data_IF_646952107163
#
_entry.id   IF_646952107163
#
_cell.length_a   1.000
_cell.length_b   1.000
_cell.length_c   1.000
_cell.angle_alpha   90.00
_cell.angle_beta   90.00
_cell.angle_gamma   90.00
#
_symmetry.space_group_name_H-M   'P 1'
#
loop_
_entity.id
_entity.type
_entity.pdbx_description
1 polymer ?
#
# COMPACT_ATOMS: atom_id res chain seq x y z
N UNK A 1 -21.72 -14.72 5.57
CA UNK A 1 -21.27 -13.37 6.05
C UNK A 1 -22.52 -12.65 5.77
N UNK A 2 -22.98 -12.12 6.73
CA UNK A 2 -24.47 -11.44 7.08
C UNK A 2 -23.90 -10.20 6.27
N UNK A 3 -22.84 -9.68 5.86
CA UNK A 3 -23.00 -8.17 4.99
C UNK A 3 -22.81 -8.10 3.64
N UNK A 4 -22.30 -9.68 3.33
CA UNK A 4 -22.02 -9.88 1.62
C UNK A 4 -22.54 -11.26 1.29
N UNK A 5 -23.20 -12.66 2.38
CA UNK A 5 -23.38 -13.32 1.59
C UNK A 5 -22.44 -14.58 1.68
N UNK A 6 -21.42 -14.20 1.50
CA UNK A 6 -20.00 -14.96 1.42
C UNK A 6 -19.58 -16.41 2.40
N UNK A 7 -19.60 -17.91 2.07
CA UNK A 7 -19.19 -18.51 2.91
C UNK A 7 -18.02 -19.28 3.39
N UNK A 8 -17.33 -19.60 4.07
CA UNK A 8 -16.21 -20.20 4.39
C UNK A 8 -16.25 -21.38 5.65
N UNK A 9 -15.40 -22.26 4.86
CA UNK A 9 -14.87 -23.56 5.20
C UNK A 9 -14.12 -23.24 6.61
N UNK A 10 -13.27 -22.49 7.09
CA UNK A 10 -12.59 -22.07 8.17
C UNK A 10 -13.64 -21.12 9.03
N UNK A 11 -13.01 -21.06 10.47
CA UNK A 11 -13.29 -20.18 11.48
C UNK A 11 -12.24 -18.90 11.52
N UNK A 12 -11.13 -19.01 11.06
CA UNK A 12 -9.69 -18.02 10.82
C UNK A 12 -10.34 -17.23 9.28
N UNK A 13 -10.92 -18.28 8.53
CA UNK A 13 -10.95 -17.30 7.29
C UNK A 13 -12.10 -16.71 7.08
N UNK A 14 -12.92 -16.89 7.83
CA UNK A 14 -14.21 -15.73 8.17
C UNK A 14 -14.18 -14.89 8.97
N UNK A 15 -13.55 -15.26 10.11
CA UNK A 15 -12.89 -13.88 11.08
C UNK A 15 -11.65 -13.13 10.05
N UNK A 16 -11.44 -13.38 9.26
CA UNK A 16 -10.57 -12.24 8.60
C UNK A 16 -11.37 -11.45 7.48
N UNK A 17 -11.94 -12.10 7.06
CA UNK A 17 -13.32 -11.81 5.90
C UNK A 17 -13.95 -10.85 6.88
N UNK A 18 -14.41 -10.87 7.97
CA UNK A 18 -15.28 -9.98 8.53
C UNK A 18 -14.59 -8.65 9.29
N UNK A 19 -13.26 -8.53 9.05
CA UNK A 19 -11.85 -7.84 9.30
C UNK A 19 -11.99 -6.65 7.83
N UNK A 20 -12.21 -7.36 6.86
CA UNK A 20 -12.38 -6.70 5.37
C UNK A 20 -13.88 -5.60 5.39
N UNK A 21 -15.09 -5.95 6.47
CA UNK A 21 -16.43 -5.57 5.88
C UNK A 21 -15.80 -4.23 7.53
N UNK A 22 -14.96 -4.16 8.29
CA UNK A 22 -15.02 -3.29 9.46
C UNK A 22 -14.41 -1.98 7.99
N UNK A 23 -14.80 -0.81 8.54
CA UNK A 23 -14.23 -0.15 7.77
C UNK A 23 -12.48 0.49 8.44
N UNK A 24 -12.16 -0.30 7.94
CA UNK A 24 -10.23 -0.26 7.79
C UNK A 24 -10.40 1.05 7.96
N UNK A 25 -9.80 2.00 8.85
CA UNK A 25 -9.34 2.91 9.30
C UNK A 25 -8.07 3.68 7.95
N UNK A 26 -8.64 4.65 7.10
CA UNK A 26 -8.19 4.64 5.71
C UNK A 26 -7.77 6.06 6.21
N UNK A 27 -6.00 5.77 5.67
CA UNK A 27 -5.13 6.68 5.45
C UNK A 27 -5.33 8.15 4.83
N UNK A 28 -6.36 8.77 4.34
CA UNK A 28 -6.65 9.95 3.04
C UNK A 28 -5.46 11.00 2.98
N UNK A 29 -4.71 11.56 1.74
CA UNK A 29 -4.33 11.88 1.52
C UNK A 29 -4.64 13.36 1.38
N UNK A 30 -4.13 14.42 2.37
CA UNK A 30 -4.95 15.81 2.83
C UNK A 30 -4.78 15.89 1.16
N UNK A 31 -3.72 16.41 0.75
CA UNK A 31 -3.27 17.36 -0.99
C UNK A 31 -4.41 16.82 -1.88
N UNK A 32 -5.29 15.09 -2.11
CA UNK A 32 -5.71 14.61 -3.22
C UNK A 32 -7.15 14.01 -2.59
N UNK A 33 -7.23 13.56 -1.36
CA UNK A 33 -8.23 12.65 -0.80
C UNK A 33 -8.24 11.44 -0.98
N UNK A 34 -6.78 10.57 -1.42
CA UNK A 34 -7.11 9.58 -2.01
C UNK A 34 -6.41 8.64 -0.51
N UNK A 35 -7.26 8.01 -0.19
CA UNK A 35 -7.16 6.49 0.49
C UNK A 35 -6.49 5.79 0.52
N UNK A 36 -5.66 5.58 1.62
CA UNK A 36 -4.78 4.55 1.57
C UNK A 36 -4.99 3.20 2.94
N UNK A 37 -4.75 2.13 2.57
CA UNK A 37 -5.01 1.19 3.73
C UNK A 37 -3.83 1.25 5.06
N UNK A 38 -2.73 1.59 4.67
CA UNK A 38 -1.92 1.91 5.91
C UNK A 38 -1.57 3.56 5.45
N UNK A 39 -0.53 3.42 6.64
CA UNK A 39 0.22 5.08 6.86
C UNK A 39 1.67 4.91 5.91
N UNK A 40 2.33 3.94 5.71
CA UNK A 40 3.16 3.48 4.82
C UNK A 40 3.30 4.03 3.66
N UNK A 41 1.84 3.24 2.91
CA UNK A 41 1.47 3.62 1.46
C UNK A 41 1.03 5.22 1.30
N UNK A 42 0.55 5.71 2.60
CA UNK A 42 0.08 7.51 2.10
C UNK A 42 1.58 8.31 2.25
N UNK A 43 2.30 7.37 2.92
CA UNK A 43 3.89 8.09 3.06
C UNK A 43 4.68 8.07 1.77
N UNK A 44 4.62 7.19 1.30
CA UNK A 44 4.99 6.71 -0.25
C UNK A 44 4.49 7.58 -0.99
N UNK A 45 3.30 7.58 -1.45
CA UNK A 45 2.23 8.63 -1.93
C UNK A 45 2.42 9.69 -1.68
N UNK A 46 3.26 10.60 -0.43
CA UNK A 46 3.40 11.60 -0.44
C UNK A 46 4.96 12.33 -1.26
N UNK A 47 5.46 11.09 -1.25
CA UNK A 47 6.73 11.48 -2.17
C UNK A 47 5.94 11.56 -3.40
N UNK A 48 4.96 11.22 -4.31
CA UNK A 48 4.51 12.14 -5.45
C UNK A 48 4.24 13.23 -5.45
N UNK A 49 3.85 13.88 -4.82
CA UNK A 49 3.56 15.65 -4.06
C UNK A 49 4.64 16.21 -4.20
N UNK A 50 5.94 15.60 -3.43
CA UNK A 50 7.10 16.63 -3.16
C UNK A 50 7.72 16.49 -4.17
N UNK A 51 7.81 15.23 -4.78
CA UNK A 51 8.57 14.74 -6.12
C UNK A 51 9.94 14.13 -5.33
N UNK A 52 9.63 13.87 -4.06
CA UNK A 52 11.28 13.00 -3.27
C UNK A 52 11.13 11.85 -4.22
N UNK A 53 12.52 11.19 -3.94
CA UNK A 53 12.42 10.07 -4.84
C UNK A 53 13.95 9.28 -3.63
N UNK A 54 13.65 9.15 -2.76
CA UNK A 54 14.28 8.86 -1.56
C UNK A 54 15.28 7.07 -1.71
N UNK A 55 14.75 6.54 -2.88
CA UNK A 55 15.30 5.37 -2.90
C UNK A 55 16.31 5.31 -4.28
N UNK A 56 17.73 5.63 -4.43
CA UNK A 56 18.05 5.68 -5.46
C UNK A 56 18.94 4.40 -5.79
N UNK A 57 19.30 3.94 -7.06
CA UNK A 57 20.02 2.62 -7.65
C UNK A 57 21.85 2.96 -7.62
N UNK A 58 22.71 2.23 -6.68
CA UNK A 58 23.63 2.68 -6.88
C UNK A 58 24.70 1.95 -8.31
N UNK A 59 23.83 1.35 -8.89
CA UNK A 59 24.31 0.86 -10.26
C UNK A 59 24.31 1.97 -11.10
N UNK A 60 22.88 2.73 -11.77
CA UNK A 60 22.69 3.37 -12.47
C UNK A 60 22.47 5.04 -11.98
N UNK A 61 22.28 5.18 -10.75
CA UNK A 61 21.70 6.09 -10.33
C UNK A 61 20.08 6.62 -10.40
N UNK A 62 19.20 5.64 -11.10
CA UNK A 62 18.04 6.24 -10.74
C UNK A 62 17.49 5.91 -9.57
N UNK A 63 16.70 6.70 -9.35
CA UNK A 63 15.69 6.93 -8.17
C UNK A 63 14.37 6.78 -8.45
N UNK A 64 13.55 6.05 -7.13
CA UNK A 64 13.00 5.70 -6.93
C UNK A 64 11.71 6.24 -5.79
N UNK A 65 10.57 6.48 -5.51
CA UNK A 65 9.37 6.83 -4.40
C UNK A 65 9.21 5.39 -3.10
N UNK A 66 9.80 4.12 -4.02
CA UNK A 66 9.48 3.33 -2.59
C UNK A 66 10.46 2.37 -2.92
N UNK A 67 11.05 1.62 -1.75
CA UNK A 67 11.98 0.51 -1.67
C UNK A 67 11.53 -1.20 -2.75
N UNK A 68 10.41 -1.42 -2.80
CA UNK A 68 9.80 -2.23 -3.61
C UNK A 68 9.83 -1.87 -5.37
N UNK A 69 10.29 -1.30 -5.46
CA UNK A 69 9.99 -0.47 -6.68
C UNK A 69 11.67 -0.16 -6.76
N UNK A 70 12.32 0.15 -6.33
CA UNK A 70 13.85 -0.21 -6.22
C UNK A 70 14.39 -1.16 -6.72
N UNK A 71 13.69 -2.49 -5.56
CA UNK A 71 14.28 -3.69 -5.26
C UNK A 71 13.61 -4.46 -7.12
N UNK A 72 12.81 -4.26 -7.11
CA UNK A 72 12.01 -4.79 -8.92
C UNK A 72 13.30 -3.93 -10.21
N UNK A 73 13.12 -3.47 -9.74
CA UNK A 73 14.26 -2.08 -10.62
C UNK A 73 15.47 -2.76 -10.95
N UNK A 74 16.41 -3.36 -9.97
CA UNK A 74 17.33 -3.94 -9.74
C UNK A 74 17.54 -5.06 -10.09
N UNK A 75 16.18 -6.14 -10.55
CA UNK A 75 16.68 -7.35 -11.43
C UNK A 75 17.24 -7.18 -13.11
N UNK A 76 17.04 -6.08 -13.11
CA UNK A 76 17.39 -5.18 -14.55
C UNK A 76 18.60 -5.42 -15.04
N UNK A 77 19.93 -5.25 -13.96
CA UNK A 77 21.11 -5.22 -13.54
C UNK A 77 21.47 -6.56 -13.27
#
# INVERSE_FOLDING_TARGET
>A
CGDCGKSYATSSGFSQHRQNHAEKKQFPCADCGKSFTNSTALIQHWNVHTGEKPYSCGVCGKSFTSSSTLSYHRRIH
#
